data_IF_156317084125
#
_entry.id   IF_156317084125
#
_cell.length_a   1.000
_cell.length_b   1.000
_cell.length_c   1.000
_cell.angle_alpha   90.00
_cell.angle_beta   90.00
_cell.angle_gamma   90.00
#
_symmetry.space_group_name_H-M   'P 1'
#
loop_
_entity.id
_entity.type
_entity.pdbx_description
1 polymer ?
#
# COMPACT_ATOMS: atom_id res chain seq x y z
N UNK A 1 -17.52 -12.48 13.84
CA UNK A 1 -16.96 -11.05 13.19
C UNK A 1 -15.71 -11.84 12.41
N UNK A 2 -16.25 -12.21 10.72
CA UNK A 2 -15.19 -12.48 9.75
C UNK A 2 -13.30 -11.25 10.53
N UNK A 3 -12.43 -12.67 10.53
CA UNK A 3 -11.10 -11.68 11.13
C UNK A 3 -11.05 -10.73 10.21
N UNK A 4 -10.21 -9.51 10.90
CA UNK A 4 -9.57 -8.68 9.55
C UNK A 4 -8.05 -9.36 9.45
N UNK A 5 -7.80 -9.56 8.53
CA UNK A 5 -5.79 -10.30 7.97
C UNK A 5 -5.37 -9.24 7.45
N UNK A 6 -3.98 -9.12 7.51
CA UNK A 6 -3.08 -8.07 7.00
C UNK A 6 -1.59 -9.12 6.88
N UNK A 7 -1.66 -9.47 5.70
CA UNK A 7 -0.18 -9.95 5.17
C UNK A 7 0.70 -8.76 5.42
N UNK A 8 1.94 -9.11 5.88
CA UNK A 8 3.20 -8.68 6.19
C UNK A 8 4.72 -9.59 5.76
N UNK A 9 5.46 -8.73 6.04
CA UNK A 9 6.60 -9.47 5.35
C UNK A 9 8.00 -8.54 6.50
N UNK A 10 8.57 -9.68 6.94
CA UNK A 10 9.98 -9.10 7.66
C UNK A 10 10.54 -8.22 6.60
N UNK A 11 11.43 -7.22 7.18
CA UNK A 11 12.57 -6.65 6.30
C UNK A 11 14.13 -7.48 5.92
N UNK A 12 13.88 -7.56 4.54
CA UNK A 12 15.64 -8.45 4.16
C UNK A 12 16.69 -7.91 4.92
N UNK A 13 17.49 -8.48 5.25
CA UNK A 13 18.73 -7.70 5.35
C UNK A 13 19.50 -7.09 4.77
N UNK A 14 18.91 -6.74 3.14
CA UNK A 14 19.70 -6.62 2.16
C UNK A 14 18.75 -5.17 2.34
N UNK A 15 17.81 -4.28 2.46
CA UNK A 15 17.36 -3.18 2.83
C UNK A 15 17.64 -2.58 2.82
N UNK A 16 18.86 -1.77 2.63
CA UNK A 16 19.58 -0.63 2.62
C UNK A 16 20.17 -0.50 0.82
N UNK A 17 19.70 -1.70 0.31
CA UNK A 17 20.19 -1.78 -0.66
C UNK A 17 18.78 -1.45 -1.95
N UNK A 18 17.33 -1.46 -1.38
CA UNK A 18 16.40 -0.88 -1.94
C UNK A 18 16.44 -0.05 -2.70
N UNK A 19 14.98 -0.29 -3.72
CA UNK A 19 15.12 1.12 -4.83
C UNK A 19 15.06 2.16 -4.28
N UNK A 20 15.30 3.44 -5.19
CA UNK A 20 15.22 4.58 -4.43
C UNK A 20 14.94 5.52 -5.90
N UNK A 21 13.91 6.04 -5.96
CA UNK A 21 13.43 6.82 -8.07
C UNK A 21 13.28 8.03 -7.12
N UNK A 22 12.45 8.81 -6.90
CA UNK A 22 12.39 10.22 -6.56
C UNK A 22 12.65 10.96 -6.01
N UNK A 23 14.10 10.60 -4.33
CA UNK A 23 14.30 11.22 -3.77
C UNK A 23 16.00 11.25 -3.74
N UNK A 24 16.57 11.66 -2.81
CA UNK A 24 17.94 11.13 -3.10
C UNK A 24 18.10 10.36 -1.81
N UNK A 25 19.45 9.47 -2.08
CA UNK A 25 19.66 7.81 -1.28
C UNK A 25 20.11 8.15 0.12
N UNK A 26 19.93 8.14 1.52
CA UNK A 26 20.28 8.28 2.56
C UNK A 26 20.79 6.73 2.86
N UNK A 27 21.24 6.58 3.92
CA UNK A 27 21.75 5.64 4.65
C UNK A 27 20.52 5.18 5.73
N UNK A 28 20.19 4.06 5.31
CA UNK A 28 19.18 3.01 5.93
C UNK A 28 19.51 1.73 7.24
N UNK A 29 19.39 2.09 8.34
CA UNK A 29 19.77 1.36 9.30
C UNK A 29 18.79 0.02 9.55
N UNK A 30 19.38 -0.81 9.10
CA UNK A 30 18.30 -2.21 8.79
C UNK A 30 18.07 -2.77 10.21
N UNK A 31 19.06 -2.07 10.96
CA UNK A 31 18.32 -2.87 12.34
C UNK A 31 17.17 -2.40 13.70
N UNK A 32 17.52 -0.75 12.93
CA UNK A 32 16.37 0.36 13.10
C UNK A 32 14.83 -0.09 12.95
N UNK A 33 15.09 -0.46 10.98
CA UNK A 33 14.15 -0.79 10.33
C UNK A 33 13.14 -2.04 10.74
N UNK A 34 13.64 -3.03 11.42
CA UNK A 34 13.26 -4.22 11.82
C UNK A 34 12.67 -3.82 13.06
N UNK A 35 12.91 -3.22 13.98
CA UNK A 35 12.52 -2.77 15.26
C UNK A 35 10.99 -1.62 15.22
N UNK A 36 10.95 -0.74 14.09
CA UNK A 36 10.21 -0.06 13.07
C UNK A 36 9.03 -0.92 12.88
N UNK A 37 9.72 -2.42 12.02
CA UNK A 37 8.44 -2.85 11.72
C UNK A 37 7.42 -4.20 12.69
N UNK A 38 8.15 -4.03 13.52
CA UNK A 38 7.95 -5.09 14.73
C UNK A 38 6.63 -3.97 15.61
N UNK A 39 7.25 -2.99 15.54
CA UNK A 39 6.31 -1.79 16.15
C UNK A 39 4.72 -2.06 15.33
N UNK A 40 4.90 -1.56 14.16
CA UNK A 40 4.10 -1.73 13.05
C UNK A 40 2.95 -2.83 13.26
N UNK A 41 3.54 -3.60 13.33
CA UNK A 41 2.83 -4.95 12.81
C UNK A 41 2.53 -5.00 14.80
N UNK A 42 2.69 -4.76 15.80
CA UNK A 42 2.37 -4.67 16.89
C UNK A 42 1.17 -3.69 16.95
N UNK A 43 1.17 -2.48 16.24
CA UNK A 43 -0.03 -1.51 16.42
C UNK A 43 -1.13 -2.09 15.62
N UNK A 44 -0.81 -2.84 14.60
CA UNK A 44 -2.23 -3.75 13.87
C UNK A 44 -2.74 -4.20 14.45
N UNK A 45 -1.59 -5.65 15.23
CA UNK A 45 -2.25 -6.69 16.29
C UNK A 45 -3.11 -6.20 17.60
N UNK A 46 -2.84 -5.19 17.90
CA UNK A 46 -3.24 -4.08 19.37
C UNK A 46 -4.67 -3.67 18.78
N UNK A 47 -5.09 -3.05 17.37
CA UNK A 47 -6.10 -2.98 16.74
C UNK A 47 -6.97 -3.87 16.27
N UNK A 48 -6.88 -5.34 16.55
CA UNK A 48 -7.60 -6.59 15.85
C UNK A 48 -7.52 -6.89 14.73
N UNK A 49 -6.21 -6.55 14.59
CA UNK A 49 -5.56 -7.02 12.89
C UNK A 49 -4.77 -8.44 13.03
N UNK A 50 -5.22 -9.54 12.63
CA UNK A 50 -4.53 -10.97 12.49
C UNK A 50 -3.49 -10.72 11.61
N UNK A 51 -2.37 -10.65 11.86
CA UNK A 51 -0.70 -10.93 11.36
C UNK A 51 -0.58 -11.94 10.28
N UNK A 52 -0.36 -12.11 9.12
CA UNK A 52 -0.10 -13.03 8.35
C UNK A 52 1.12 -12.35 7.78
N UNK A 53 2.47 -13.69 8.40
CA UNK A 53 3.45 -13.24 7.85
C UNK A 53 3.54 -14.16 6.90
N UNK A 54 4.34 -13.18 5.37
CA UNK A 54 4.91 -14.13 4.19
C UNK A 54 5.89 -14.33 3.96
N UNK A 55 6.45 -15.65 3.80
CA UNK A 55 7.77 -16.54 3.86
C UNK A 55 8.66 -15.34 3.45
N UNK A 56 9.69 -15.21 4.09
CA UNK A 56 11.24 -14.25 3.60
C UNK A 56 11.58 -14.49 2.43
N UNK A 57 12.12 -13.12 1.63
CA UNK A 57 12.68 -13.08 0.36
C UNK A 57 13.62 -12.55 0.64
N UNK A 58 14.64 -13.08 1.49
CA UNK A 58 16.02 -12.35 2.19
C UNK A 58 16.58 -11.68 0.78
N UNK A 59 16.70 -12.32 -0.56
CA UNK A 59 17.37 -11.64 -1.69
C UNK A 59 16.83 -10.29 -2.13
N UNK A 60 15.93 -10.45 -2.23
CA UNK A 60 14.75 -9.20 -2.45
C UNK A 60 15.10 -7.78 -1.14
N UNK A 61 15.59 -6.59 -1.43
CA UNK A 61 15.91 -5.61 -1.08
C UNK A 61 14.43 -5.28 -0.40
N UNK A 62 13.57 -5.12 -1.34
CA UNK A 62 12.42 -3.90 -1.11
C UNK A 62 10.92 -5.08 -1.08
N UNK A 63 11.42 -6.05 -0.40
CA UNK A 63 10.39 -7.40 -0.38
C UNK A 63 9.67 -7.02 0.96
N UNK A 64 9.67 -6.12 1.75
CA UNK A 64 8.93 -5.47 3.06
C UNK A 64 7.63 -5.17 2.14
N UNK A 65 8.04 -4.01 1.62
CA UNK A 65 6.61 -3.20 0.39
C UNK A 65 5.69 -4.22 0.14
N UNK A 66 5.25 -5.25 0.51
CA UNK A 66 4.54 -6.47 0.20
C UNK A 66 3.07 -6.31 -0.42
N UNK A 67 2.88 -4.78 0.04
CA UNK A 67 1.73 -4.34 -0.79
C UNK A 67 1.65 -4.38 -2.51
N UNK A 68 3.23 -4.14 -2.50
CA UNK A 68 3.31 -4.06 -4.21
C UNK A 68 3.21 -5.26 -4.77
N UNK A 69 3.15 -6.33 -4.26
CA UNK A 69 3.31 -7.50 -5.34
C UNK A 69 1.84 -8.52 -5.18
N UNK A 70 0.97 -7.75 -4.65
CA UNK A 70 -0.85 -8.46 -5.12
C UNK A 70 -2.02 -7.29 -4.27
N UNK A 71 -3.03 -7.35 -5.64
CA UNK A 71 -4.37 -6.26 -5.14
C UNK A 71 -5.07 -7.53 -5.05
N UNK A 72 -5.80 -7.15 -3.67
CA UNK A 72 -6.97 -8.01 -3.14
C UNK A 72 -8.50 -7.08 -3.26
N UNK A 73 -8.77 -7.51 -4.43
CA UNK A 73 -10.39 -7.15 -4.08
C UNK A 73 -11.62 -8.07 -3.77
N UNK A 74 -12.23 -7.83 -2.84
CA UNK A 74 -13.62 -9.21 -2.12
C UNK A 74 -12.55 -10.43 -2.09
N UNK A 75 -13.13 -11.32 -1.97
CA UNK A 75 -11.96 -12.50 -2.29
C UNK A 75 -11.16 -13.18 -3.52
N UNK A 76 -10.81 -11.68 -4.42
CA UNK A 76 -9.99 -12.15 -5.67
C UNK A 76 -8.39 -11.39 -5.43
N UNK A 77 -7.73 -12.31 -5.59
CA UNK A 77 -6.24 -11.20 -5.61
C UNK A 77 -5.63 -11.47 -6.72
N UNK A 78 -5.08 -10.39 -7.14
CA UNK A 78 -4.39 -10.11 -8.47
C UNK A 78 -3.03 -9.84 -7.84
N UNK A 79 -2.20 -11.06 -7.96
CA UNK A 79 -0.52 -10.97 -8.11
C UNK A 79 -0.78 -10.07 -9.15
N UNK A 80 0.64 -8.93 -8.66
CA UNK A 80 1.44 -8.37 -9.66
C UNK A 80 2.27 -8.78 -10.51
N UNK A 81 2.74 -7.93 -11.33
CA UNK A 81 4.12 -8.32 -12.26
C UNK A 81 4.42 -6.70 -11.91
N UNK A 82 5.60 -6.56 -11.27
CA UNK A 82 5.92 -5.84 -11.09
C UNK A 82 6.96 -4.28 -12.14
N UNK A 83 6.54 -3.12 -12.17
CA UNK A 83 7.44 -2.63 -13.26
C UNK A 83 8.94 -3.06 -13.15
N UNK A 84 9.56 -2.47 -11.71
CA UNK A 84 10.64 -3.31 -11.38
C UNK A 84 11.16 -4.44 -11.28
N UNK A 85 11.77 -4.69 -12.59
CA UNK A 85 12.24 -6.20 -12.68
C UNK A 85 13.09 -7.01 -12.03
N UNK A 86 13.60 -6.33 -10.96
CA UNK A 86 14.53 -6.68 -9.84
C UNK A 86 13.30 -7.80 -8.80
N UNK A 87 12.05 -6.66 -8.46
CA UNK A 87 11.03 -7.07 -7.77
C UNK A 87 10.05 -8.24 -7.79
N UNK A 88 10.17 -8.87 -9.30
CA UNK A 88 9.10 -10.02 -9.78
C UNK A 88 9.53 -11.12 -8.89
N UNK A 89 10.75 -11.48 -8.59
CA UNK A 89 10.91 -12.35 -7.83
C UNK A 89 10.67 -12.98 -6.02
N UNK A 90 9.59 -11.00 -5.71
CA UNK A 90 9.32 -11.03 -4.40
C UNK A 90 7.68 -12.05 -4.62
N UNK A 91 7.16 -11.75 -5.46
CA UNK A 91 5.57 -12.40 -5.84
C UNK A 91 5.36 -14.33 -5.41
N UNK A 92 6.41 -14.65 -6.05
CA UNK A 92 5.61 -16.14 -5.29
C UNK A 92 4.97 -16.55 -3.67
N UNK A 93 5.64 -15.93 -3.02
CA UNK A 93 5.41 -16.39 -1.40
C UNK A 93 4.59 -15.83 -0.45
N UNK A 94 4.44 -14.42 -1.46
CA UNK A 94 2.75 -13.29 -1.21
C UNK A 94 1.23 -14.91 -2.02
N UNK A 95 1.73 -15.31 -3.33
CA UNK A 95 0.81 -15.84 -4.10
C UNK A 95 0.06 -17.03 -2.85
N UNK A 96 1.51 -17.68 -2.70
CA UNK A 96 1.00 -19.07 -1.12
C UNK A 96 0.15 -18.39 -0.84
N UNK A 97 1.17 -17.34 0.38
CA UNK A 97 -0.06 -16.71 1.22
C UNK A 97 -1.60 -16.37 1.13
N UNK A 98 -1.99 -15.62 0.25
CA UNK A 98 -3.58 -15.50 -0.32
C UNK A 98 -4.07 -16.58 -0.90
N UNK A 99 -3.64 -17.46 -1.86
CA UNK A 99 -4.31 -18.61 -1.47
C UNK A 99 -4.36 -19.78 -0.42
N UNK A 100 -3.46 -19.85 0.39
CA UNK A 100 -3.92 -20.39 1.99
C UNK A 100 -4.82 -19.73 2.62
N UNK A 101 -5.24 -18.18 2.08
CA UNK A 101 -6.45 -17.64 2.98
C UNK A 101 -7.50 -17.83 1.95
N UNK A 102 -7.93 -18.65 1.21
CA UNK A 102 -8.96 -19.02 0.51
C UNK A 102 -9.54 -17.94 -0.60
N UNK A 103 -8.56 -16.98 -0.93
CA UNK A 103 -8.57 -16.21 -2.09
C UNK A 103 -8.61 -16.94 -3.43
N UNK A 104 -9.66 -16.30 -4.68
CA UNK A 104 -9.21 -16.74 -5.78
C UNK A 104 -8.06 -15.89 -6.67
N UNK A 105 -6.92 -16.97 -7.16
CA UNK A 105 -5.74 -15.96 -7.44
C UNK A 105 -5.83 -16.08 -8.61
N UNK A 106 -5.47 -14.41 -9.36
CA UNK A 106 -4.88 -14.43 -10.51
C UNK A 106 -4.05 -13.41 -10.79
N UNK A 107 -3.41 -13.41 -12.40
CA UNK A 107 -2.06 -12.94 -12.15
C UNK A 107 -1.55 -11.86 -13.47
N UNK A 108 -1.21 -10.85 -13.05
CA UNK A 108 -1.16 -9.69 -14.60
C UNK A 108 0.21 -10.34 -15.27
N UNK A 109 0.15 -10.33 -16.69
CA UNK A 109 0.99 -11.12 -17.53
C UNK A 109 1.37 -10.05 -18.46
N UNK A 110 2.66 -10.21 -19.31
CA UNK A 110 3.13 -9.69 -19.85
C UNK A 110 2.24 -9.01 -21.29
N UNK A 111 2.12 -8.08 -22.00
CA UNK A 111 2.98 -7.29 -21.25
C UNK A 111 2.87 -5.93 -20.21
N UNK A 112 1.91 -6.44 -19.93
CA UNK A 112 1.53 -5.83 -18.36
C UNK A 112 2.39 -5.43 -17.21
N UNK A 113 2.51 -4.17 -16.60
CA UNK A 113 2.88 -4.25 -15.32
C UNK A 113 2.07 -3.81 -14.47
N UNK A 114 2.33 -3.64 -13.13
CA UNK A 114 1.21 -3.48 -12.33
C UNK A 114 1.79 -3.63 -10.79
N UNK A 115 2.06 -2.24 -10.10
CA UNK A 115 2.67 -2.10 -8.70
C UNK A 115 1.64 -1.88 -7.24
N UNK A 116 1.46 -2.81 -6.51
CA UNK A 116 -0.03 -2.73 -5.57
C UNK A 116 -0.34 -1.66 -5.32
N UNK A 117 1.52 -0.64 -4.87
CA UNK A 117 1.25 0.93 -4.56
C UNK A 117 0.36 1.54 -5.07
N UNK A 118 0.15 1.67 -6.53
CA UNK A 118 -0.48 2.11 -7.54
C UNK A 118 -2.37 1.84 -7.75
N UNK A 119 -2.74 1.27 -6.09
CA UNK A 119 -3.99 0.75 -6.49
C UNK A 119 -4.80 1.04 -5.11
N UNK A 120 -5.29 2.38 -5.05
CA UNK A 120 -6.54 3.28 -4.19
C UNK A 120 -8.11 2.65 -4.29
N UNK A 121 -8.40 2.01 -3.46
CA UNK A 121 -9.36 1.19 -3.49
C UNK A 121 -10.85 2.08 -2.56
N UNK A 122 -11.21 2.90 -3.14
CA UNK A 122 -12.27 3.75 -2.45
C UNK A 122 -13.74 2.89 -2.56
N UNK A 123 -14.33 2.35 -1.49
CA UNK A 123 -15.46 1.67 -1.97
C UNK A 123 -15.29 0.60 -3.14
N UNK A 124 -16.56 0.82 -3.87
CA UNK A 124 -16.17 -0.14 -5.30
C UNK A 124 -15.17 0.60 -6.32
N UNK A 125 -14.73 1.92 -6.74
CA UNK A 125 -13.89 2.54 -7.34
C UNK A 125 -12.37 2.31 -6.83
N UNK A 126 -11.72 1.56 -8.15
CA UNK A 126 -10.32 1.48 -7.57
C UNK A 126 -9.08 2.53 -8.73
N UNK A 127 -9.04 3.42 -8.57
CA UNK A 127 -8.18 3.62 -8.65
C UNK A 127 -6.69 3.31 -9.08
N UNK A 128 -6.34 3.80 -10.27
CA UNK A 128 -5.24 2.92 -10.39
C UNK A 128 -3.96 3.91 -10.99
N UNK A 129 -2.77 4.05 -10.59
CA UNK A 129 -1.65 4.93 -10.95
C UNK A 129 -1.35 4.56 -12.16
N UNK A 130 -1.05 5.32 -13.03
CA UNK A 130 -0.60 5.01 -14.26
C UNK A 130 0.63 5.39 -14.69
N UNK A 131 1.65 5.26 -14.47
CA UNK A 131 2.87 5.87 -14.56
C UNK A 131 4.51 4.99 -14.74
N UNK A 132 5.72 5.08 -13.70
CA UNK A 132 7.02 4.52 -14.44
C UNK A 132 6.55 2.64 -13.56
N UNK A 133 5.78 2.72 -13.19
CA UNK A 133 5.59 1.19 -12.43
C UNK A 133 4.60 0.36 -13.17
N UNK A 134 3.33 0.99 -13.20
CA UNK A 134 1.91 0.46 -13.80
C UNK A 134 1.78 1.31 -14.88
N UNK A 135 1.72 0.19 -16.11
CA UNK A 135 1.46 0.68 -17.75
C UNK A 135 -0.31 -0.01 -17.81
N UNK A 136 -0.42 0.79 -19.05
CA UNK A 136 -1.52 0.43 -19.72
C UNK A 136 -2.42 -1.05 -19.78
N UNK A 137 -1.40 -1.64 -20.00
CA UNK A 137 -1.62 -3.24 -20.48
C UNK A 137 -1.99 -3.75 -18.72
N UNK A 138 -1.31 -3.57 -18.00
CA UNK A 138 -1.36 -3.93 -16.70
C UNK A 138 -3.07 -3.40 -16.36
N UNK A 139 -3.06 -1.61 -16.22
CA UNK A 139 -4.72 -1.32 -15.93
C UNK A 139 -5.35 -2.39 -16.68
N UNK A 140 -5.55 -2.12 -18.11
CA UNK A 140 -6.76 -3.25 -19.08
C UNK A 140 -6.80 -5.17 -18.26
N UNK A 141 -5.60 -5.26 -17.91
CA UNK A 141 -6.03 -6.86 -17.21
C UNK A 141 -6.30 -7.00 -15.75
N UNK A 142 -6.04 -5.42 -14.94
CA UNK A 142 -6.81 -5.73 -13.62
C UNK A 142 -8.50 -5.15 -13.75
N UNK A 143 -8.58 -4.52 -14.99
CA UNK A 143 -10.78 -4.22 -14.71
C UNK A 143 -10.59 -5.27 -15.72
N UNK A 144 -10.11 -6.13 -16.24
CA UNK A 144 -10.94 -7.50 -16.85
C UNK A 144 -10.79 -8.45 -15.89
N UNK A 145 -10.08 -8.11 -14.49
CA UNK A 145 -10.54 -9.02 -13.30
C UNK A 145 -11.78 -8.54 -12.19
N UNK A 146 -11.23 -7.10 -12.09
CA UNK A 146 -12.41 -6.64 -11.34
C UNK A 146 -13.73 -6.31 -11.46
N UNK A 147 -13.85 -5.33 -12.52
CA UNK A 147 -14.91 -5.26 -13.47
C UNK A 147 -16.06 -6.03 -13.66
N UNK A 148 -16.00 -7.18 -13.27
CA UNK A 148 -16.45 -8.15 -13.56
C UNK A 148 -17.27 -8.35 -11.90
N UNK A 149 -16.57 -8.42 -11.00
CA UNK A 149 -17.04 -8.21 -9.80
C UNK A 149 -17.30 -6.90 -8.70
N UNK A 150 -18.02 -6.04 -10.09
CA UNK A 150 -18.35 -4.91 -9.62
C UNK A 150 -17.65 -3.70 -9.10
N UNK A 151 -16.17 -3.60 -9.44
CA UNK A 151 -15.54 -2.59 -9.27
C UNK A 151 -15.44 -1.47 -10.46
N UNK A 152 -15.80 -0.14 -10.62
CA UNK A 152 -15.64 0.95 -11.51
C UNK A 152 -13.76 1.11 -11.16
N UNK A 153 -12.83 0.95 -12.17
CA UNK A 153 -11.87 1.23 -12.82
C UNK A 153 -11.37 2.39 -13.57
N UNK A 154 -10.67 3.62 -12.96
CA UNK A 154 -10.54 4.88 -12.95
C UNK A 154 -8.83 5.08 -12.97
N UNK A 155 -8.58 5.46 -14.16
CA UNK A 155 -6.71 5.34 -14.18
C UNK A 155 -6.51 7.11 -13.93
N UNK A 156 -5.35 6.58 -13.44
CA UNK A 156 -4.89 8.33 -12.58
C UNK A 156 -3.74 8.39 -12.91
N UNK A 157 -3.50 9.45 -13.90
CA UNK A 157 -2.03 10.20 -14.06
C UNK A 157 -0.83 9.69 -12.83
N UNK A 158 -0.01 9.70 -13.16
CA UNK A 158 1.36 9.90 -11.99
C UNK A 158 2.71 10.06 -12.35
N UNK A 159 3.24 10.89 -11.91
CA UNK A 159 4.82 11.41 -12.51
C UNK A 159 5.59 12.23 -11.74
N UNK A 160 5.20 12.56 -10.69
CA UNK A 160 5.61 13.34 -9.53
C UNK A 160 6.31 12.38 -8.22
N UNK A 161 5.80 11.08 -8.23
CA UNK A 161 5.93 10.22 -7.06
C UNK A 161 5.64 8.93 -7.96
N UNK A 162 6.49 8.03 -6.80
CA UNK A 162 6.62 6.93 -7.26
C UNK A 162 5.53 5.42 -7.56
N UNK A 163 4.59 6.10 -6.79
CA UNK A 163 3.07 5.29 -7.07
C UNK A 163 2.08 6.27 -6.56
N UNK A 164 0.65 6.05 -7.33
CA UNK A 164 -0.46 6.70 -6.90
C UNK A 164 -0.32 7.01 -5.42
N UNK A 165 -0.21 5.40 -4.45
CA UNK A 165 -0.32 5.59 -2.75
C UNK A 165 0.81 6.40 -2.23
N UNK A 166 1.55 6.84 -2.80
CA UNK A 166 2.50 7.37 -2.31
C UNK A 166 2.09 9.13 -2.43
N UNK A 167 1.20 9.74 -2.36
CA UNK A 167 0.52 10.77 -3.35
C UNK A 167 -0.86 10.83 -2.45
N UNK A 168 -1.55 10.03 -2.30
CA UNK A 168 -2.87 9.96 -1.67
C UNK A 168 -3.20 8.49 -1.35
N UNK A 169 -4.23 8.93 0.17
CA UNK A 169 -4.89 7.30 0.55
C UNK A 169 -6.06 7.83 0.57
N UNK A 170 -7.12 7.18 1.57
CA UNK A 170 -8.53 7.75 1.50
C UNK A 170 -9.26 7.46 3.15
N UNK A 171 -9.83 8.17 3.34
CA UNK A 171 -10.41 8.56 4.89
C UNK A 171 -11.85 7.67 4.62
N UNK A 172 -12.44 7.00 6.28
CA UNK A 172 -13.28 5.55 5.96
C UNK A 172 -14.62 6.13 5.11
N UNK A 173 -14.83 7.36 5.02
CA UNK A 173 -16.24 8.18 4.28
C UNK A 173 -15.81 8.20 2.99
N UNK A 174 -14.51 8.03 2.25
CA UNK A 174 -14.40 7.80 1.35
C UNK A 174 -13.58 9.21 0.47
N UNK A 175 -13.73 10.25 1.53
CA UNK A 175 -12.63 11.60 0.92
C UNK A 175 -11.13 11.37 0.84
N UNK A 176 -10.29 11.38 -0.40
CA UNK A 176 -9.11 11.04 -0.42
C UNK A 176 -8.50 12.44 0.00
N UNK A 177 -7.08 12.13 0.96
CA UNK A 177 -6.23 13.06 1.14
C UNK A 177 -5.23 12.86 0.50
N UNK A 178 -4.46 13.61 0.33
CA UNK A 178 -3.05 13.96 -0.35
C UNK A 178 -2.01 15.22 0.10
N UNK A 179 -0.95 15.19 -0.09
CA UNK A 179 -0.29 15.93 -0.35
C UNK A 179 -0.14 16.88 -1.77
N UNK A 180 -1.37 17.94 -1.55
CA UNK A 180 -1.33 18.52 -3.16
C UNK A 180 -0.24 19.00 -4.12
N UNK A 181 0.78 19.24 -3.85
CA UNK A 181 2.06 19.67 -4.54
C UNK A 181 2.48 17.85 -5.30
N UNK A 182 2.40 16.97 -4.71
CA UNK A 182 2.72 15.84 -4.89
C UNK A 182 1.42 14.50 -6.00
N UNK A 183 0.36 15.28 -6.23
CA UNK A 183 -1.00 15.35 -6.34
C UNK A 183 -0.89 15.33 -8.08
N UNK A 184 -0.94 14.81 -9.60
CA UNK A 184 -1.26 15.17 -10.78
C UNK A 184 -1.99 15.88 -10.69
N UNK A 185 -3.31 15.10 -10.21
CA UNK A 185 -4.72 15.26 -10.64
C UNK A 185 -5.64 15.37 -9.52
N UNK A 186 -5.73 16.10 -8.23
CA UNK A 186 -6.35 16.55 -7.58
C UNK A 186 -8.04 16.15 -7.98
N UNK A 187 -8.21 16.87 -9.12
CA UNK A 187 -9.57 16.86 -9.40
C UNK A 187 -10.60 15.76 -9.70
N UNK A 188 -9.42 14.69 -9.92
CA UNK A 188 -10.67 13.40 -10.18
C UNK A 188 -10.68 12.52 -9.43
N UNK A 189 -10.53 13.37 -7.63
CA UNK A 189 -11.24 12.44 -6.61
C UNK A 189 -12.24 13.71 -5.99
N UNK A 190 -13.71 12.89 -6.22
CA UNK A 190 -15.13 13.25 -5.91
C UNK A 190 -14.59 14.30 -4.86
N UNK A 191 -13.80 13.59 -3.81
CA UNK A 191 -13.83 14.49 -2.44
C UNK A 191 -12.36 14.32 -2.43
N UNK A 192 -11.45 15.48 -2.44
CA UNK A 192 -10.24 15.46 -2.04
C UNK A 192 -9.97 16.70 -0.76
N UNK A 193 -9.35 16.07 0.32
CA UNK A 193 -8.89 17.09 1.47
C UNK A 193 -7.14 17.23 1.03
N UNK A 194 -6.53 18.64 0.78
CA UNK A 194 -5.23 18.34 1.37
C UNK A 194 -4.43 18.33 2.42
N UNK A 195 -3.37 17.83 2.53
CA UNK A 195 -3.18 17.60 4.23
C UNK A 195 -1.34 18.26 4.19
N UNK A 196 -1.26 18.86 5.20
CA UNK A 196 -0.08 19.53 5.33
C UNK A 196 1.53 19.10 5.13
N UNK A 197 1.64 17.68 5.28
CA UNK A 197 2.79 16.75 5.02
C UNK A 197 2.30 15.61 4.48
N UNK A 198 4.19 15.60 3.56
CA UNK A 198 3.91 14.58 2.98
C UNK A 198 3.77 13.23 3.33
N UNK A 199 4.24 12.53 4.23
CA UNK A 199 4.29 11.43 5.28
C UNK A 199 2.97 11.30 5.62
N UNK A 200 2.12 12.87 5.40
CA UNK A 200 0.44 12.68 6.67
C UNK A 200 -0.31 12.16 5.28
N UNK A 201 0.16 12.06 3.87
CA UNK A 201 -1.05 11.67 2.89
C UNK A 201 -1.12 10.02 3.19
N UNK A 202 -0.60 9.16 4.20
CA UNK A 202 -0.68 7.91 4.01
C UNK A 202 -1.45 7.57 5.48
N UNK A 203 -2.54 6.97 5.08
CA UNK A 203 -3.04 6.32 6.60
C UNK A 203 -3.40 4.70 5.71
N UNK A 204 -3.62 4.01 6.92
CA UNK A 204 -4.40 2.74 7.09
C UNK A 204 -5.34 2.63 7.90
N UNK A 205 -6.37 2.22 7.86
CA UNK A 205 -7.80 2.44 8.21
C UNK A 205 -7.74 1.29 9.07
N UNK A 206 -7.79 1.46 10.57
CA UNK A 206 -7.89 0.36 11.58
C UNK A 206 -9.25 -0.01 11.86
N UNK A 207 -10.24 0.62 11.56
CA UNK A 207 -11.61 0.25 11.87
C UNK A 207 -11.92 1.49 13.37
N UNK A 208 -13.05 1.58 13.15
CA UNK A 208 -13.59 2.31 14.58
C UNK A 208 -13.07 3.99 14.74
N UNK A 209 -13.00 4.44 13.31
CA UNK A 209 -12.39 5.49 12.94
C UNK A 209 -10.95 6.07 13.58
N UNK A 210 -10.34 4.70 13.60
CA UNK A 210 -8.83 4.91 13.87
C UNK A 210 -7.45 4.70 12.65
N UNK A 211 -6.90 5.68 12.29
CA UNK A 211 -5.87 5.68 11.37
C UNK A 211 -4.45 5.39 11.63
N UNK A 212 -3.89 4.32 11.47
CA UNK A 212 -2.27 4.24 11.75
C UNK A 212 -1.45 5.00 10.18
N UNK A 213 -0.67 5.95 11.08
CA UNK A 213 0.14 6.63 10.15
C UNK A 213 1.34 7.08 10.56
N UNK A 214 2.24 7.87 9.96
CA UNK A 214 3.67 8.19 10.25
C UNK A 214 3.69 9.02 11.10
N UNK A 215 4.16 8.76 12.53
CA UNK A 215 4.99 9.72 13.15
C UNK A 215 5.66 10.93 12.86
N UNK A 216 6.10 10.94 11.86
CA UNK A 216 6.35 12.17 11.04
C UNK A 216 5.71 13.14 10.64
N UNK A 217 4.54 13.07 10.89
CA UNK A 217 3.04 13.96 10.09
C UNK A 217 2.96 14.58 11.56
N UNK A 218 3.29 15.60 12.59
CA UNK A 218 2.36 15.51 13.69
C UNK A 218 1.01 16.70 12.98
N UNK A 219 1.40 17.00 12.60
CA UNK A 219 0.14 18.28 11.74
C UNK A 219 -1.08 18.08 11.28
N UNK A 220 -0.43 16.80 10.70
CA UNK A 220 -1.79 16.30 10.04
C UNK A 220 -1.63 14.94 10.72
N UNK A 221 -1.77 14.48 11.73
CA UNK A 221 -2.59 13.89 12.60
C UNK A 221 -3.25 14.76 13.86
N UNK A 222 -2.89 16.04 13.68
CA UNK A 222 -3.59 17.12 14.40
C UNK A 222 -5.27 17.29 14.01
N UNK A 223 -4.72 17.63 12.31
CA UNK A 223 -6.28 17.98 11.77
C UNK A 223 -6.89 16.47 11.37
N UNK A 224 -6.32 15.50 11.14
CA UNK A 224 -7.58 14.68 10.90
C UNK A 224 -8.25 14.26 12.53
N UNK A 225 -7.30 14.55 13.36
CA UNK A 225 -8.19 14.57 14.70
C UNK A 225 -9.06 15.62 14.79
N UNK A 226 -8.97 16.40 14.32
CA UNK A 226 -10.13 17.85 14.53
C UNK A 226 -10.85 16.95 14.07
N UNK A 227 -11.13 16.48 12.63
CA UNK A 227 -12.24 16.01 12.12
C UNK A 227 -13.01 14.42 12.92
N UNK A 228 -12.30 14.46 13.74
CA UNK A 228 -13.11 13.74 14.34
C UNK A 228 -12.42 11.88 14.39
N UNK A 229 -11.27 12.01 14.32
CA UNK A 229 -10.30 10.76 14.02
C UNK A 229 -9.60 10.62 14.73
N UNK A 230 -8.83 8.91 15.13
CA UNK A 230 -8.12 9.07 15.93
C UNK A 230 -6.93 8.04 15.53
N UNK A 231 -5.59 9.29 15.26
CA UNK A 231 -4.44 8.74 14.27
C UNK A 231 -3.89 7.94 15.68
N UNK A 232 -3.43 6.94 15.13
CA UNK A 232 -2.46 6.04 15.80
C UNK A 232 -1.05 6.42 14.94
N UNK A 233 0.09 6.70 15.86
CA UNK A 233 1.38 7.01 15.42
C UNK A 233 2.26 5.79 15.42
N UNK A 234 3.40 5.80 14.47
CA UNK A 234 3.95 4.57 14.23
C UNK A 234 5.34 5.03 13.67
N UNK A 235 6.44 5.26 13.75
CA UNK A 235 7.92 5.84 13.47
C UNK A 235 8.10 4.62 12.60
N UNK A 236 8.05 5.29 11.27
CA UNK A 236 8.76 3.91 9.99
C UNK A 236 9.71 4.80 8.98
N UNK A 237 10.49 5.47 9.82
CA UNK A 237 11.61 6.92 9.43
C UNK A 237 12.48 5.74 8.36
N UNK A 238 12.40 4.73 8.63
CA UNK A 238 13.90 4.01 8.05
C UNK A 238 13.22 3.66 6.51
N UNK A 239 11.75 3.19 6.34
CA UNK A 239 11.37 2.87 5.29
C UNK A 239 11.41 4.11 4.37
N UNK A 240 10.45 5.20 5.03
CA UNK A 240 10.51 6.31 4.43
C UNK A 240 11.68 6.90 3.48
N UNK A 241 12.93 6.84 4.13
CA UNK A 241 14.28 6.71 3.09
C UNK A 241 14.31 6.15 1.81
N UNK A 242 13.24 5.27 1.99
CA UNK A 242 13.09 4.18 0.37
C UNK A 242 11.63 4.56 -0.08
N UNK A 243 11.14 5.61 0.16
CA UNK A 243 10.11 6.18 -0.46
C UNK A 243 8.50 5.04 -0.34
N UNK A 244 8.78 4.31 1.21
CA UNK A 244 7.54 3.55 1.95
C UNK A 244 7.11 4.47 2.19
N UNK A 245 5.76 3.77 3.01
CA UNK A 245 4.84 4.91 3.69
C UNK A 245 4.11 3.35 4.53
N UNK A 246 3.16 3.79 5.16
CA UNK A 246 2.70 2.39 6.04
C UNK A 246 1.87 1.79 5.05
N UNK A 247 1.34 2.07 4.36
CA UNK A 247 0.29 1.60 3.95
C UNK A 247 0.92 0.17 2.68
N UNK A 248 2.68 0.64 2.64
CA UNK A 248 3.38 0.03 1.73
C UNK A 248 3.85 -1.64 2.53
N UNK A 249 3.63 -1.57 3.78
CA UNK A 249 4.07 -2.42 4.37
C UNK A 249 2.91 -3.48 4.83
N UNK A 250 2.16 -3.24 4.34
CA UNK A 250 0.74 -4.66 4.97
C UNK A 250 -0.36 -4.32 3.54
N UNK A 251 -0.99 -5.82 3.56
CA UNK A 251 -1.81 -5.80 2.05
C UNK A 251 -3.19 -6.21 3.21
N UNK A 252 -3.92 -5.53 2.89
CA UNK A 252 -5.14 -5.70 4.26
C UNK A 252 -6.02 -6.26 3.71
N UNK A 253 -6.94 -7.48 3.91
CA UNK A 253 -7.79 -8.57 3.81
C UNK A 253 -9.25 -8.33 4.60
N UNK A 254 -10.04 -7.51 4.46
CA UNK A 254 -11.18 -7.05 5.16
C UNK A 254 -12.62 -7.84 4.46
N UNK A 255 -12.39 -8.59 4.33
CA UNK A 255 -13.38 -9.39 3.87
C UNK A 255 -13.32 -10.68 2.98
N UNK A 256 -13.19 -11.60 3.91
CA UNK A 256 -12.87 -13.54 3.41
C UNK A 256 -13.78 -13.53 3.61
N UNK A 257 -14.94 -14.08 3.03
CA UNK A 257 -16.33 -14.79 3.21
C UNK A 257 -15.22 -15.98 2.78
N UNK A 258 -15.34 -16.89 4.22
CA UNK A 258 -15.13 -18.44 4.10
C UNK A 258 -16.22 -19.16 3.77
#
# INVERSE_FOLDING_TARGET
>A
MPSQKALVRRPSPRLAEGLVTHMERTTVDVDLAVEQWEAYTEALRTHGWETVEVDPAEDCPDSVFVEDAVVVFRNVALIARPGAESRRAETPGVEEAVARLGCSVNWIWEPGTLDGGDILKVGNTIYVGRGGRTNAAGVQQLRAVFEPLGARVVAVPVSKVLHLKSAVTALPDGTVIGHEPLVDTPSLFPRFLAVPEESGAHVVLLGGGKLLMSAGAPKTAELLADLGHEPVLVDISEFEKLEGCVTCLSVRLRELYV
#
